data_IF_820943485274
#
_entry.id   IF_820943485274
#
_cell.length_a   1.000
_cell.length_b   1.000
_cell.length_c   1.000
_cell.angle_alpha   90.00
_cell.angle_beta   90.00
_cell.angle_gamma   90.00
#
_symmetry.space_group_name_H-M   'P 1'
#
loop_
_entity.id
_entity.type
_entity.pdbx_description
1 polymer ?
#
# COMPACT_ATOMS: atom_id res chain seq x y z
N UNK A 1 -0.47 18.13 -1.17
CA UNK A 1 -1.69 17.82 -1.43
C UNK A 1 -1.69 15.90 -1.70
N UNK A 2 -0.13 15.34 -2.36
CA UNK A 2 -0.08 13.91 -2.22
C UNK A 2 0.03 13.45 -0.83
N UNK A 3 0.68 13.68 -0.23
CA UNK A 3 0.34 13.24 1.71
C UNK A 3 -1.11 13.33 2.20
N UNK A 4 -1.74 14.61 2.07
CA UNK A 4 -3.10 14.49 2.20
C UNK A 4 -3.86 13.28 1.96
N UNK A 5 -3.91 13.12 0.77
CA UNK A 5 -4.34 12.24 -0.14
C UNK A 5 -4.10 10.27 0.37
N UNK A 6 -2.69 10.41 0.78
CA UNK A 6 -1.96 9.05 1.23
C UNK A 6 -2.95 9.02 2.12
N UNK A 7 -3.13 9.89 3.84
CA UNK A 7 -3.30 9.35 4.50
C UNK A 7 -4.56 9.38 4.67
N UNK A 8 -5.76 10.25 3.69
CA UNK A 8 -7.13 10.16 3.67
C UNK A 8 -7.22 8.25 3.10
N UNK A 9 -6.41 8.00 1.94
CA UNK A 9 -6.85 6.48 1.84
C UNK A 9 -6.39 5.48 2.87
N UNK A 10 -4.49 5.69 3.45
CA UNK A 10 -4.62 5.01 4.83
C UNK A 10 -5.85 5.15 5.97
N UNK A 11 -6.57 6.13 6.13
CA UNK A 11 -7.42 6.57 7.15
C UNK A 11 -8.78 5.43 6.64
N UNK A 12 -9.01 5.22 5.28
CA UNK A 12 -10.08 4.62 5.10
C UNK A 12 -9.59 3.34 5.12
N UNK A 13 -8.92 3.09 4.80
CA UNK A 13 -8.40 1.52 5.08
C UNK A 13 -8.13 1.15 6.00
N UNK A 14 -8.12 1.07 7.37
CA UNK A 14 -7.52 1.29 8.67
C UNK A 14 -8.97 1.57 9.27
N UNK A 15 -10.07 1.91 8.74
CA UNK A 15 -11.76 1.61 8.87
C UNK A 15 -11.80 0.69 8.35
N UNK A 16 -12.07 0.41 7.41
CA UNK A 16 -12.14 -0.64 6.70
C UNK A 16 -11.41 -2.19 7.45
N UNK A 17 -10.49 -2.11 8.06
CA UNK A 17 -9.66 -3.28 8.53
C UNK A 17 -8.58 -2.34 9.66
N UNK A 18 -9.16 -2.45 10.80
CA UNK A 18 -8.32 -1.46 12.10
C UNK A 18 -7.11 -2.59 12.31
N UNK A 19 -7.16 -3.53 11.67
CA UNK A 19 -6.15 -4.70 12.05
C UNK A 19 -4.62 -4.93 10.75
N UNK A 20 -5.19 -3.53 10.23
CA UNK A 20 -4.16 -3.84 8.63
C UNK A 20 -2.96 -3.33 9.13
N UNK A 21 -2.07 -4.30 8.79
CA UNK A 21 -0.68 -4.21 8.70
C UNK A 21 -0.44 -3.17 7.68
N UNK A 22 1.12 -2.11 8.37
CA UNK A 22 1.38 -1.12 7.49
C UNK A 22 1.55 -1.67 5.92
N UNK A 23 2.26 -2.78 6.03
CA UNK A 23 2.58 -3.59 4.65
C UNK A 23 1.11 -3.75 3.61
N UNK A 24 0.04 -3.70 4.38
CA UNK A 24 -0.92 -3.72 3.65
C UNK A 24 -1.80 -2.30 3.36
N UNK A 25 -1.06 -1.96 4.53
CA UNK A 25 -1.73 0.12 4.06
C UNK A 25 -0.86 0.34 3.02
N UNK A 26 0.37 0.15 2.64
CA UNK A 26 1.31 0.45 1.80
C UNK A 26 0.42 0.07 0.31
N UNK A 27 0.45 -1.12 0.23
CA UNK A 27 -0.29 -2.06 -0.91
C UNK A 27 -1.55 -1.29 -1.50
N UNK A 28 -2.33 -1.08 -0.42
CA UNK A 28 -3.67 -0.45 -0.72
C UNK A 28 -3.32 0.58 -1.18
N UNK A 29 -2.67 1.80 -0.90
CA UNK A 29 -2.38 3.02 -1.03
C UNK A 29 -1.51 2.96 -2.95
N UNK A 30 -0.59 1.71 -3.08
CA UNK A 30 -0.16 1.52 -4.46
C UNK A 30 -1.35 1.67 -5.17
N UNK A 31 -2.00 0.74 -5.28
CA UNK A 31 -2.96 -0.13 -5.67
C UNK A 31 -4.12 0.98 -6.18
N UNK A 32 -4.18 2.17 -5.43
CA UNK A 32 -5.56 3.31 -5.25
C UNK A 32 -4.92 4.09 -6.41
N UNK A 33 -3.22 4.92 -6.39
CA UNK A 33 -3.16 5.63 -7.05
C UNK A 33 -1.73 5.17 -8.31
N UNK A 34 -1.61 3.92 -7.90
CA UNK A 34 -0.54 3.23 -9.08
C UNK A 34 -1.02 2.50 -10.09
N UNK A 35 -1.91 1.51 -8.96
CA UNK A 35 -2.06 -0.21 -9.48
C UNK A 35 -2.45 -0.22 -11.02
N UNK A 36 -3.49 0.90 -11.66
CA UNK A 36 -3.80 1.00 -12.37
C UNK A 36 -2.63 1.20 -14.10
N UNK A 37 -1.81 1.88 -13.82
CA UNK A 37 -0.67 2.31 -14.62
C UNK A 37 0.54 0.99 -15.24
N UNK A 38 0.47 0.06 -14.41
CA UNK A 38 1.00 -1.28 -14.28
C UNK A 38 -0.07 -2.05 -14.93
N UNK A 39 0.75 -2.70 -15.61
CA UNK A 39 0.31 -4.41 -15.98
C UNK A 39 0.63 -5.32 -15.02
N UNK A 40 -0.45 -6.62 -14.71
CA UNK A 40 -0.66 -7.45 -14.08
C UNK A 40 1.04 -8.09 -13.11
N UNK A 41 1.67 -8.63 -14.60
CA UNK A 41 3.09 -8.69 -14.01
C UNK A 41 3.72 -7.80 -13.06
N UNK A 42 3.95 -6.40 -13.59
CA UNK A 42 5.08 -5.79 -12.71
C UNK A 42 4.47 -5.42 -11.68
N UNK A 43 2.75 -5.11 -11.60
CA UNK A 43 2.06 -5.11 -10.62
C UNK A 43 2.05 -6.10 -8.91
N UNK A 44 2.23 -7.03 -9.69
CA UNK A 44 2.60 -8.42 -8.45
C UNK A 44 4.14 -8.27 -8.24
N UNK A 45 4.92 -7.86 -8.95
CA UNK A 45 6.51 -7.61 -8.52
C UNK A 45 6.61 -6.89 -7.46
N UNK A 46 5.94 -5.40 -7.51
CA UNK A 46 6.10 -4.10 -6.73
C UNK A 46 5.06 -4.69 -5.26
N UNK A 47 4.10 -5.03 -5.52
CA UNK A 47 3.61 -5.52 -4.12
C UNK A 47 4.01 -6.81 -3.19
N UNK A 48 5.12 -7.65 -4.39
CA UNK A 48 5.79 -8.07 -3.44
C UNK A 48 7.27 -7.38 -2.90
N UNK A 49 7.49 -6.68 -3.48
CA UNK A 49 8.36 -5.47 -2.98
C UNK A 49 8.55 -4.80 -1.81
N UNK A 50 6.90 -4.71 -2.29
CA UNK A 50 6.38 -3.97 -0.45
C UNK A 50 6.13 -4.87 0.35
N UNK A 51 5.91 -6.24 0.34
CA UNK A 51 5.59 -6.64 1.80
C UNK A 51 7.41 -7.06 2.17
N UNK A 52 8.08 -7.34 1.09
CA UNK A 52 9.47 -7.70 1.47
C UNK A 52 10.08 -6.35 2.45
N UNK A 53 10.19 -5.14 2.04
CA UNK A 53 10.25 -4.11 2.43
C UNK A 53 10.04 -4.02 3.94
N UNK A 54 8.61 -4.30 4.37
CA UNK A 54 7.73 -4.20 5.54
C UNK A 54 8.60 -5.40 6.14
N UNK A 55 8.90 -6.55 6.06
CA UNK A 55 9.66 -7.27 7.07
C UNK A 55 10.68 -6.93 7.60
N UNK A 56 11.12 -6.02 6.21
CA UNK A 56 13.25 -5.85 6.54
C UNK A 56 13.27 -4.23 7.12
N UNK A 57 11.84 -3.83 7.63
CA UNK A 57 12.03 -2.40 8.31
C UNK A 57 12.06 -2.74 10.20
N UNK A 58 13.26 -2.38 10.45
CA UNK A 58 13.13 -2.39 11.83
C UNK A 58 12.07 -1.67 12.49
N UNK A 59 11.36 -2.32 13.30
CA UNK A 59 10.06 -2.10 13.78
C UNK A 59 10.51 -0.91 14.92
#
# INVERSE_FOLDING_TARGET
>A
MRDTACALVEASLREQNPLATEAEIRKGVFLRFYGHEFDDPTRDKILAAIERAAKSAPR
#
